data_IF_802677774257
#
_entry.id   IF_802677774257
#
_cell.length_a   1.000
_cell.length_b   1.000
_cell.length_c   1.000
_cell.angle_alpha   90.00
_cell.angle_beta   90.00
_cell.angle_gamma   90.00
#
_symmetry.space_group_name_H-M   'P 1'
#
loop_
_entity.id
_entity.type
_entity.pdbx_description
1 polymer ?
#
# COMPACT_ATOMS: atom_id res chain seq x y z
N UNK A 1 -48.77 -20.38 16.38
CA UNK A 1 -47.95 -21.30 15.84
C UNK A 1 -47.53 -20.59 14.20
N UNK A 2 -46.24 -20.48 14.26
CA UNK A 2 -46.18 -19.43 13.15
C UNK A 2 -46.09 -20.31 11.51
N UNK A 3 -45.75 -20.08 10.53
CA UNK A 3 -46.34 -20.48 9.33
C UNK A 3 -44.67 -21.35 9.03
N UNK A 4 -44.15 -22.77 8.53
CA UNK A 4 -43.24 -23.70 8.35
C UNK A 4 -41.79 -22.03 7.26
N UNK A 5 -42.39 -21.43 6.35
CA UNK A 5 -41.75 -20.10 5.98
C UNK A 5 -41.53 -19.20 6.42
N UNK A 6 -42.36 -18.62 7.13
CA UNK A 6 -41.66 -17.75 8.47
C UNK A 6 -40.73 -17.84 8.76
N UNK A 7 -41.04 -19.35 9.86
CA UNK A 7 -40.03 -20.06 10.46
C UNK A 7 -38.95 -19.64 9.46
N UNK A 8 -38.52 -20.14 8.62
CA UNK A 8 -37.25 -21.16 8.02
C UNK A 8 -36.66 -19.77 7.11
N UNK A 9 -37.36 -18.32 6.76
CA UNK A 9 -36.74 -16.68 6.70
C UNK A 9 -36.22 -16.12 8.00
N UNK A 10 -37.15 -15.99 9.44
CA UNK A 10 -36.52 -15.59 10.13
C UNK A 10 -35.05 -16.87 10.76
N UNK A 11 -35.19 -17.47 11.15
CA UNK A 11 -34.11 -18.89 11.51
C UNK A 11 -33.10 -18.12 10.32
N UNK A 12 -33.08 -18.07 8.98
CA UNK A 12 -32.07 -17.81 8.30
C UNK A 12 -31.49 -16.13 8.39
N UNK A 13 -32.60 -15.50 8.57
CA UNK A 13 -31.90 -14.03 8.92
C UNK A 13 -31.07 -14.21 10.19
N UNK A 14 -31.42 -15.09 11.57
CA UNK A 14 -30.57 -14.81 12.11
C UNK A 14 -29.81 -15.53 12.02
N UNK A 15 -29.54 -16.74 11.46
CA UNK A 15 -27.88 -17.60 11.09
C UNK A 15 -27.34 -16.00 10.07
N UNK A 16 -27.46 -15.48 9.33
CA UNK A 16 -27.03 -14.78 8.18
C UNK A 16 -26.21 -13.26 9.27
N UNK A 17 -27.17 -13.18 10.72
CA UNK A 17 -27.06 -11.98 11.37
C UNK A 17 -25.82 -11.90 12.11
N UNK A 18 -25.66 -13.25 12.84
CA UNK A 18 -25.56 -13.80 14.05
C UNK A 18 -24.22 -14.39 13.64
N UNK A 19 -24.06 -14.79 12.97
CA UNK A 19 -23.15 -16.18 12.76
C UNK A 19 -22.17 -16.14 11.19
N UNK A 20 -23.14 -15.64 10.33
CA UNK A 20 -21.97 -15.37 9.08
C UNK A 20 -20.97 -14.55 9.19
N UNK A 21 -19.63 -14.45 8.66
CA UNK A 21 -19.03 -13.68 8.33
C UNK A 21 -19.02 -12.89 6.93
N UNK A 22 -19.58 -13.89 6.26
CA UNK A 22 -19.34 -13.54 4.83
C UNK A 22 -20.51 -14.70 4.23
N UNK A 23 -21.24 -13.24 3.19
CA UNK A 23 -22.46 -14.19 2.64
C UNK A 23 -22.03 -14.88 1.09
N UNK A 24 -22.43 -16.01 0.80
CA UNK A 24 -22.20 -16.36 -0.55
C UNK A 24 -23.82 -16.58 -1.72
N UNK A 25 -24.16 -15.72 -2.56
CA UNK A 25 -25.10 -15.53 -3.16
C UNK A 25 -24.98 -16.55 -4.50
N UNK A 26 -25.42 -18.00 -4.52
CA UNK A 26 -25.61 -18.78 -5.51
C UNK A 26 -26.63 -18.66 -6.60
N UNK A 27 -26.59 -18.28 -8.11
CA UNK A 27 -27.24 -17.96 -8.29
C UNK A 27 -27.40 -19.00 -10.25
N UNK A 28 -28.15 -18.79 -10.82
CA UNK A 28 -27.61 -19.79 -12.61
C UNK A 28 -28.20 -18.68 -13.36
N UNK A 29 -27.24 -18.84 -14.50
CA UNK A 29 -27.74 -18.25 -16.26
C UNK A 29 -29.27 -18.96 -16.64
N UNK A 30 -29.50 -20.09 -16.12
CA UNK A 30 -30.47 -20.89 -16.44
C UNK A 30 -30.00 -22.47 -17.13
N UNK A 31 -28.78 -22.38 -17.15
CA UNK A 31 -28.03 -23.83 -17.86
C UNK A 31 -28.28 -25.40 -17.11
N UNK A 32 -28.19 -24.80 -15.33
CA UNK A 32 -27.97 -26.04 -14.46
C UNK A 32 -29.64 -25.89 -14.28
N UNK A 33 -30.21 -26.79 -14.47
CA UNK A 33 -31.14 -27.47 -13.68
C UNK A 33 -32.85 -27.25 -15.09
N UNK A 34 -33.78 -27.35 -14.40
CA UNK A 34 -34.92 -27.21 -15.05
C UNK A 34 -35.92 -26.06 -15.66
N UNK A 35 -35.44 -25.31 -14.79
CA UNK A 35 -36.22 -23.83 -14.45
C UNK A 35 -35.23 -22.87 -15.32
N UNK A 36 -35.79 -21.78 -16.18
CA UNK A 36 -35.07 -20.78 -16.96
C UNK A 36 -35.01 -19.70 -15.68
N UNK A 37 -33.69 -18.89 -16.22
CA UNK A 37 -32.99 -17.88 -15.63
C UNK A 37 -34.41 -16.94 -14.96
N UNK A 38 -35.02 -16.71 -15.28
CA UNK A 38 -36.65 -15.73 -15.13
C UNK A 38 -36.83 -16.00 -13.80
N UNK A 39 -37.00 -17.19 -13.14
CA UNK A 39 -37.30 -17.85 -12.46
C UNK A 39 -36.69 -18.17 -10.89
N UNK A 40 -35.13 -17.35 -11.00
CA UNK A 40 -34.43 -17.32 -9.78
C UNK A 40 -34.27 -15.50 -9.62
N UNK A 41 -34.43 -14.60 -10.52
CA UNK A 41 -34.14 -13.02 -10.72
C UNK A 41 -34.50 -12.86 -9.03
N UNK A 42 -35.69 -13.19 -8.87
CA UNK A 42 -36.55 -12.82 -7.88
C UNK A 42 -35.84 -13.05 -6.32
N UNK A 43 -35.92 -14.51 -6.08
CA UNK A 43 -34.81 -14.52 -4.95
C UNK A 43 -33.89 -14.24 -5.17
N UNK A 44 -32.55 -14.41 -5.66
CA UNK A 44 -31.34 -13.53 -5.82
C UNK A 44 -31.74 -11.87 -5.17
N UNK A 45 -32.34 -10.88 -5.87
CA UNK A 45 -32.48 -10.10 -5.51
C UNK A 45 -32.95 -9.45 -3.90
N UNK A 46 -33.80 -10.51 -3.52
CA UNK A 46 -34.47 -10.69 -2.12
C UNK A 46 -33.19 -11.20 -1.11
N UNK A 47 -32.45 -12.02 -1.51
CA UNK A 47 -31.06 -12.53 -0.73
C UNK A 47 -29.84 -11.54 -0.75
N UNK A 48 -29.66 -10.54 -1.51
CA UNK A 48 -28.71 -9.36 -1.93
C UNK A 48 -29.15 -8.39 -1.12
N UNK A 49 -30.34 -8.02 -1.25
CA UNK A 49 -30.76 -7.02 -0.69
C UNK A 49 -30.68 -7.17 0.76
N UNK A 50 -31.19 -8.65 1.26
CA UNK A 50 -30.76 -8.92 2.77
C UNK A 50 -29.27 -8.72 3.31
N UNK A 51 -28.60 -9.06 2.39
CA UNK A 51 -27.22 -8.92 2.77
C UNK A 51 -26.61 -7.26 2.77
N UNK A 52 -27.28 -6.78 2.10
CA UNK A 52 -26.90 -5.11 1.77
C UNK A 52 -27.66 -4.86 3.41
N UNK A 53 -28.68 -5.25 3.23
CA UNK A 53 -29.13 -4.52 5.04
C UNK A 53 -28.50 -4.96 5.98
N UNK A 54 -27.97 -6.06 6.07
CA UNK A 54 -27.45 -6.92 7.29
C UNK A 54 -25.73 -6.05 7.05
N UNK A 55 -25.36 -5.62 5.89
CA UNK A 55 -24.45 -4.65 6.48
C UNK A 55 -23.46 -5.72 6.47
N UNK A 56 -22.94 -7.35 5.83
CA UNK A 56 -22.61 -8.12 5.59
C UNK A 56 -21.64 -8.13 4.15
N UNK A 57 -20.52 -8.70 4.03
CA UNK A 57 -19.61 -8.43 2.37
C UNK A 57 -20.41 -9.88 2.10
N UNK A 58 -20.45 -10.11 0.29
CA UNK A 58 -20.97 -10.43 0.26
C UNK A 58 -20.36 -11.15 -1.50
N UNK A 59 -20.21 -12.61 -2.04
CA UNK A 59 -19.77 -12.78 -3.09
C UNK A 59 -21.27 -13.53 -4.18
N UNK A 60 -20.98 -13.15 -5.22
CA UNK A 60 -22.19 -13.63 -6.34
C UNK A 60 -21.28 -14.67 -7.27
N UNK A 61 -22.21 -16.42 -6.79
CA UNK A 61 -21.53 -17.64 -7.31
C UNK A 61 -22.41 -17.34 -8.10
N UNK A 62 -22.23 -17.40 -9.92
CA UNK A 62 -22.72 -17.62 -10.95
C UNK A 62 -22.72 -19.58 -11.72
N UNK A 63 -23.54 -19.90 -11.44
CA UNK A 63 -23.86 -21.31 -11.69
C UNK A 63 -24.00 -21.86 -13.11
N UNK A 64 -23.19 -21.75 -14.26
CA UNK A 64 -23.41 -22.03 -15.29
C UNK A 64 -22.57 -23.76 -15.94
N UNK A 65 -23.38 -24.08 -16.73
CA UNK A 65 -22.90 -25.31 -17.57
C UNK A 65 -21.43 -24.83 -18.61
N UNK A 66 -21.35 -23.32 -19.01
CA UNK A 66 -20.52 -22.84 -19.53
C UNK A 66 -19.92 -21.63 -19.44
N UNK A 67 -19.24 -21.63 -17.77
CA UNK A 67 -18.77 -20.04 -17.43
C UNK A 67 -18.18 -19.39 -17.90
N UNK A 68 -17.06 -19.37 -18.98
CA UNK A 68 -16.88 -18.85 -19.41
C UNK A 68 -17.30 -18.53 -21.19
N UNK A 69 -18.46 -19.11 -21.44
CA UNK A 69 -19.03 -18.73 -22.71
C UNK A 69 -19.34 -16.68 -22.75
N UNK A 70 -19.84 -16.39 -24.13
CA UNK A 70 -19.57 -14.90 -24.17
C UNK A 70 -21.07 -14.47 -23.10
N UNK A 71 -22.16 -15.40 -23.16
CA UNK A 71 -23.36 -15.16 -22.59
C UNK A 71 -22.91 -15.21 -21.26
N UNK A 72 -22.72 -16.24 -20.66
CA UNK A 72 -22.60 -16.05 -19.09
C UNK A 72 -21.20 -15.19 -18.55
N UNK A 73 -20.64 -14.34 -19.64
CA UNK A 73 -19.75 -13.64 -19.03
C UNK A 73 -20.22 -12.09 -19.19
N UNK A 74 -21.00 -11.91 -20.17
CA UNK A 74 -21.99 -10.70 -20.62
C UNK A 74 -23.00 -10.80 -19.26
N UNK A 75 -23.72 -11.97 -18.74
CA UNK A 75 -25.14 -12.03 -17.82
C UNK A 75 -23.75 -11.82 -16.32
N UNK A 76 -22.71 -11.79 -15.96
CA UNK A 76 -21.44 -11.70 -15.18
C UNK A 76 -21.50 -10.31 -14.55
N UNK A 77 -20.96 -9.74 -16.45
CA UNK A 77 -21.04 -8.29 -16.51
C UNK A 77 -22.23 -7.45 -16.18
N UNK A 78 -23.33 -7.79 -16.28
CA UNK A 78 -24.65 -7.35 -16.02
C UNK A 78 -24.89 -6.74 -14.42
N UNK A 79 -24.68 -8.18 -13.64
CA UNK A 79 -25.23 -8.35 -12.60
C UNK A 79 -23.94 -7.78 -11.25
N UNK A 80 -23.00 -7.41 -11.83
CA UNK A 80 -21.29 -6.99 -11.04
C UNK A 80 -21.95 -5.17 -11.13
N UNK A 81 -22.67 -4.71 -12.55
CA UNK A 81 -22.95 -3.75 -12.43
C UNK A 81 -24.69 -3.47 -11.72
N UNK A 82 -25.59 -4.35 -11.55
CA UNK A 82 -26.46 -3.74 -10.81
C UNK A 82 -26.43 -4.14 -9.21
N UNK A 83 -25.65 -5.33 -8.67
CA UNK A 83 -25.56 -5.58 -7.73
C UNK A 83 -24.27 -5.01 -6.95
N UNK A 84 -23.19 -4.28 -7.39
CA UNK A 84 -22.09 -4.12 -7.33
C UNK A 84 -21.08 -4.76 -6.19
N UNK A 85 -21.16 -6.23 -6.58
CA UNK A 85 -20.57 -7.06 -6.35
C UNK A 85 -19.78 -7.95 -7.57
N UNK A 86 -18.59 -8.26 -6.83
CA UNK A 86 -18.26 -9.70 -7.22
C UNK A 86 -18.88 -10.81 -8.16
N UNK A 87 -19.31 -11.30 -8.98
CA UNK A 87 -19.53 -12.36 -9.61
C UNK A 87 -18.49 -13.30 -10.47
N UNK A 88 -18.51 -14.39 -9.88
CA UNK A 88 -17.74 -15.65 -10.19
C UNK A 88 -18.29 -16.56 -10.70
N UNK A 89 -18.37 -17.15 -12.59
CA UNK A 89 -18.79 -17.67 -13.15
C UNK A 89 -18.43 -19.06 -12.79
N UNK A 90 -18.87 -19.93 -12.08
CA UNK A 90 -17.99 -21.19 -12.11
C UNK A 90 -19.30 -22.38 -12.72
N UNK A 91 -18.72 -24.26 -13.08
CA UNK A 91 -19.64 -25.05 -13.12
C UNK A 91 -19.53 -25.64 -11.83
N UNK A 92 -20.66 -25.70 -10.73
CA UNK A 92 -20.65 -25.91 -9.34
C UNK A 92 -20.53 -27.63 -9.30
N UNK A 93 -21.49 -28.87 -10.51
CA UNK A 93 -21.38 -29.74 -10.81
C UNK A 93 -19.85 -30.56 -11.49
N UNK A 94 -19.01 -29.54 -11.83
CA UNK A 94 -17.61 -29.85 -12.31
C UNK A 94 -16.23 -29.23 -11.67
N UNK A 95 -16.82 -28.21 -10.10
CA UNK A 95 -15.53 -27.56 -10.13
C UNK A 95 -14.17 -27.71 -9.45
N UNK A 96 -13.55 -27.44 -10.50
CA UNK A 96 -11.74 -28.15 -9.88
C UNK A 96 -11.56 -27.22 -9.00
N UNK A 97 -9.86 -27.75 -8.49
CA UNK A 97 -9.52 -26.94 -7.35
C UNK A 97 -9.25 -25.52 -7.83
N UNK A 98 -8.86 -24.61 -8.84
CA UNK A 98 -8.96 -23.71 -9.71
C UNK A 98 -10.01 -22.71 -9.47
N UNK A 99 -10.91 -23.21 -9.51
CA UNK A 99 -12.46 -22.78 -9.53
C UNK A 99 -12.25 -22.01 -7.94
N UNK A 100 -12.30 -23.41 -7.11
CA UNK A 100 -12.21 -22.96 -5.69
C UNK A 100 -11.54 -21.77 -5.40
N UNK A 101 -9.84 -21.95 -5.42
CA UNK A 101 -9.22 -21.19 -5.40
C UNK A 101 -9.66 -19.92 -5.72
N UNK A 102 -10.47 -19.46 -7.17
CA UNK A 102 -10.95 -18.43 -7.30
C UNK A 102 -12.13 -17.48 -6.74
N UNK A 103 -12.99 -18.47 -6.34
CA UNK A 103 -14.19 -18.36 -5.24
C UNK A 103 -13.57 -17.96 -4.07
N UNK A 104 -12.48 -18.47 -3.16
CA UNK A 104 -12.24 -17.97 -2.47
C UNK A 104 -11.44 -17.00 -2.23
N UNK A 105 -10.59 -16.56 -3.12
CA UNK A 105 -9.82 -15.16 -3.36
C UNK A 105 -10.48 -14.29 -3.55
N UNK A 106 -11.43 -14.53 -4.49
CA UNK A 106 -13.18 -13.05 -4.62
C UNK A 106 -14.09 -12.94 -2.98
N UNK A 107 -13.86 -14.27 -2.21
CA UNK A 107 -14.43 -13.90 -0.93
C UNK A 107 -13.51 -12.98 0.14
N UNK A 108 -12.70 -13.30 -0.05
CA UNK A 108 -11.23 -12.69 0.86
C UNK A 108 -10.94 -11.24 0.29
N UNK A 109 -11.37 -11.07 -0.39
CA UNK A 109 -10.94 -9.81 -1.11
C UNK A 109 -12.14 -9.08 -0.76
N UNK A 110 -13.52 -9.17 -0.45
CA UNK A 110 -14.59 -8.98 -0.15
C UNK A 110 -14.69 -8.26 1.49
N UNK A 111 -13.65 -8.54 2.00
CA UNK A 111 -13.48 -8.25 3.86
C UNK A 111 -12.73 -7.01 3.80
N UNK A 112 -13.72 -6.52 5.18
CA UNK A 112 -13.09 -5.04 5.66
C UNK A 112 -11.73 -4.95 5.84
N UNK A 113 -10.96 -3.59 5.38
CA UNK A 113 -9.85 -3.88 5.92
C UNK A 113 -10.31 -2.90 7.20
N UNK A 114 -8.99 -3.67 7.95
CA UNK A 114 -8.68 -3.22 9.44
C UNK A 114 -8.10 -2.43 10.09
N UNK A 115 -6.89 -2.51 8.82
CA UNK A 115 -5.60 -1.55 8.92
C UNK A 115 -5.19 -1.00 8.06
N UNK A 116 -4.77 -0.21 7.32
CA UNK A 116 -3.87 0.87 6.41
C UNK A 116 -2.43 0.87 7.00
N UNK A 117 -1.27 0.21 6.57
CA UNK A 117 -0.04 0.84 6.63
C UNK A 117 0.74 1.50 5.81
N UNK A 118 1.31 2.29 5.66
CA UNK A 118 1.50 3.14 4.75
C UNK A 118 3.30 3.14 4.62
N UNK A 119 3.96 2.27 3.91
CA UNK A 119 5.61 2.28 3.71
C UNK A 119 5.90 3.40 3.12
N UNK A 120 6.79 4.33 3.75
CA UNK A 120 7.33 5.41 3.38
C UNK A 120 9.36 5.76 4.02
N UNK A 121 9.73 5.97 2.68
CA UNK A 121 11.37 5.90 3.01
C UNK A 121 11.87 6.37 3.89
N UNK A 122 12.37 5.99 4.83
CA UNK A 122 12.73 6.05 6.16
C UNK A 122 13.79 7.68 6.60
N UNK A 123 13.80 8.12 5.79
CA UNK A 123 14.71 9.38 5.80
C UNK A 123 13.54 10.56 5.81
N UNK A 124 11.98 10.39 5.32
CA UNK A 124 11.17 11.13 5.66
C UNK A 124 10.48 11.42 7.20
N UNK A 125 11.35 10.23 7.60
CA UNK A 125 10.75 10.36 9.23
C UNK A 125 11.86 11.74 10.28
N UNK A 126 12.62 12.10 9.46
CA UNK A 126 13.47 13.07 10.15
C UNK A 126 12.65 14.42 9.82
N UNK A 127 11.79 14.46 8.62
CA UNK A 127 11.11 15.75 8.97
C UNK A 127 10.82 16.06 9.75
N UNK A 128 10.55 17.51 10.03
CA UNK A 128 9.34 18.03 10.84
C UNK A 128 8.40 17.83 11.02
N UNK A 129 7.10 18.25 11.39
CA UNK A 129 5.99 17.65 11.30
C UNK A 129 5.28 18.57 10.41
N UNK A 130 6.12 19.82 10.70
CA UNK A 130 5.55 21.08 9.55
C UNK A 130 5.89 21.22 8.35
N UNK A 131 6.77 20.43 8.09
CA UNK A 131 7.41 20.19 6.83
C UNK A 131 6.27 19.59 5.86
N UNK A 132 6.45 20.76 4.24
CA UNK A 132 6.05 20.25 3.39
C UNK A 132 5.26 18.98 2.87
N UNK A 133 6.19 18.42 2.91
CA UNK A 133 6.72 17.02 2.14
C UNK A 133 5.93 15.90 3.16
N UNK A 134 5.87 15.98 4.18
CA UNK A 134 5.59 15.13 5.71
C UNK A 134 3.81 15.49 4.98
N UNK A 135 3.31 17.08 5.53
CA UNK A 135 1.75 17.09 5.27
C UNK A 135 1.22 16.58 4.10
N UNK A 136 1.88 16.77 3.39
CA UNK A 136 1.15 15.83 1.63
C UNK A 136 1.34 14.88 1.59
N UNK A 137 2.55 14.14 2.80
CA UNK A 137 2.44 12.44 3.01
C UNK A 137 1.21 11.94 3.51
N UNK A 138 1.30 12.87 4.23
CA UNK A 138 -0.08 12.77 5.66
C UNK A 138 -1.75 12.73 4.45
N UNK A 139 -1.54 13.94 4.15
CA UNK A 139 -2.94 14.43 3.08
C UNK A 139 -3.33 13.13 2.37
N UNK A 140 -2.17 12.43 1.69
CA UNK A 140 -2.12 12.03 0.82
C UNK A 140 -2.38 10.51 1.06
N UNK A 141 -2.12 10.23 1.92
CA UNK A 141 -2.52 8.56 2.78
C UNK A 141 -4.13 8.90 3.39
N UNK A 142 -4.50 10.11 4.16
CA UNK A 142 -5.96 10.45 4.39
C UNK A 142 -6.97 10.31 3.14
N UNK A 143 -6.61 11.09 2.06
CA UNK A 143 -7.54 10.65 1.01
C UNK A 143 -7.43 9.29 -0.05
N UNK A 144 -6.13 8.91 0.66
CA UNK A 144 -6.53 7.45 0.33
C UNK A 144 -7.27 6.62 1.01
N UNK A 145 -7.43 6.66 2.22
CA UNK A 145 -8.48 5.79 3.02
C UNK A 145 -9.64 5.90 2.99
N UNK A 146 -9.95 7.54 2.75
CA UNK A 146 -11.64 7.37 2.49
C UNK A 146 -11.63 6.74 1.57
N UNK A 147 -10.84 6.01 0.13
CA UNK A 147 -11.45 5.40 -0.32
C UNK A 147 -11.12 4.09 -0.51
N UNK A 148 -10.68 3.20 0.57
CA UNK A 148 -10.53 1.68 1.04
C UNK A 148 -11.39 1.69 2.09
N UNK A 149 -12.88 0.44 1.94
CA UNK A 149 -13.42 0.02 2.80
C UNK A 149 -12.82 -1.25 2.60
N UNK A 150 -12.67 -1.87 1.36
CA UNK A 150 -12.53 -3.64 1.66
C UNK A 150 -11.03 -3.77 1.03
N UNK A 151 -11.03 -4.89 1.26
CA UNK A 151 -9.12 -5.23 0.15
C UNK A 151 -9.40 -4.89 -1.16
N UNK A 152 -10.36 -5.08 -1.84
CA UNK A 152 -10.25 -5.23 -3.20
C UNK A 152 -10.45 -3.52 -3.50
N UNK A 153 -10.95 -2.55 -2.87
CA UNK A 153 -10.95 -1.26 -2.82
C UNK A 153 -9.57 -0.70 -3.05
N UNK A 154 -8.43 -1.59 -2.31
CA UNK A 154 -7.10 -1.04 -2.04
C UNK A 154 -6.35 -1.45 -3.80
N UNK A 155 -6.75 -2.21 -4.13
CA UNK A 155 -6.48 -2.64 -5.62
C UNK A 155 -6.99 -1.70 -6.78
N UNK A 156 -8.53 -1.64 -6.93
CA UNK A 156 -8.75 -0.40 -7.68
C UNK A 156 -8.45 0.88 -7.87
N UNK A 157 -8.76 1.26 -6.17
CA UNK A 157 -7.89 2.83 -5.75
C UNK A 157 -6.58 3.17 -6.68
N UNK A 158 -5.52 2.08 -6.19
CA UNK A 158 -4.20 2.48 -6.74
C UNK A 158 -3.82 1.47 -8.30
N UNK A 159 -4.86 1.14 -8.59
CA UNK A 159 -4.83 0.72 -10.02
C UNK A 159 -4.12 1.43 -11.64
N UNK A 160 -4.16 2.82 -10.70
CA UNK A 160 -4.02 4.10 -11.95
C UNK A 160 -2.46 4.77 -11.33
N UNK A 161 -1.90 5.61 -12.13
CA UNK A 161 -1.35 6.41 -11.86
C UNK A 161 -1.39 8.26 -11.13
N UNK A 162 -3.18 8.50 -10.62
CA UNK A 162 -3.74 9.54 -10.89
C UNK A 162 -3.30 9.99 -9.37
N UNK A 163 -3.40 9.30 -8.64
CA UNK A 163 -2.95 9.47 -7.24
C UNK A 163 -1.49 10.30 -6.95
N UNK A 164 -0.28 9.82 -7.92
CA UNK A 164 0.96 10.77 -8.19
C UNK A 164 0.74 11.33 -8.42
N UNK A 165 0.04 11.90 -9.88
CA UNK A 165 -0.60 13.11 -10.27
C UNK A 165 -0.87 14.31 -9.70
N UNK A 166 -2.32 13.33 -8.66
CA UNK A 166 -2.94 14.32 -7.76
C UNK A 166 -1.99 15.12 -6.61
N UNK A 167 -0.96 14.24 -6.11
CA UNK A 167 -0.25 14.23 -4.60
C UNK A 167 0.49 15.73 -5.30
N UNK A 168 1.51 15.11 -6.81
CA UNK A 168 2.30 15.75 -6.94
C UNK A 168 1.83 17.20 -7.44
N UNK A 169 1.04 17.39 -8.13
CA UNK A 169 0.23 18.93 -8.69
C UNK A 169 -0.29 19.86 -7.33
N UNK A 170 -0.47 19.23 -5.96
CA UNK A 170 -0.37 19.70 -5.27
C UNK A 170 0.82 20.43 -4.24
N UNK A 171 2.02 19.57 -4.80
CA UNK A 171 3.09 20.38 -4.44
C UNK A 171 3.93 21.37 -5.16
N UNK A 172 2.91 21.04 -6.64
CA UNK A 172 3.93 22.01 -7.61
C UNK A 172 4.86 21.54 -8.22
N UNK A 173 5.83 20.33 -7.47
CA UNK A 173 6.89 19.32 -7.41
C UNK A 173 6.82 18.03 -8.23
N UNK A 174 7.23 17.26 -8.55
CA UNK A 174 7.97 16.30 -8.80
C UNK A 174 8.17 15.27 -7.74
N UNK A 175 7.44 15.36 -6.73
CA UNK A 175 7.74 14.58 -5.26
C UNK A 175 7.57 13.49 -4.97
N UNK A 176 6.30 12.79 -5.66
CA UNK A 176 6.37 11.33 -5.78
C UNK A 176 6.58 10.42 -7.00
N UNK A 177 7.40 9.74 -6.95
CA UNK A 177 7.56 9.43 -7.97
C UNK A 177 6.57 8.05 -7.88
N UNK A 178 5.92 7.61 -7.08
CA UNK A 178 5.17 5.94 -7.30
C UNK A 178 4.51 5.73 -5.89
N UNK A 179 3.38 4.98 -5.94
CA UNK A 179 2.01 4.90 -4.89
C UNK A 179 1.30 3.98 -5.64
N UNK A 180 1.67 2.62 -4.57
CA UNK A 180 1.33 1.22 -5.36
C UNK A 180 0.82 0.70 -3.84
N UNK A 181 -0.24 -0.60 -4.68
CA UNK A 181 0.12 -1.81 -3.23
C UNK A 181 1.39 -2.49 -3.39
N UNK A 182 1.82 -2.12 -2.28
CA UNK A 182 2.77 -3.47 -1.48
C UNK A 182 2.70 -4.71 -1.03
N UNK A 183 1.25 -4.92 -0.54
CA UNK A 183 1.08 -6.13 0.34
C UNK A 183 -0.45 -6.35 0.88
N UNK A 184 -1.23 -7.34 0.68
CA UNK A 184 -2.87 -7.08 1.18
C UNK A 184 -2.80 -8.69 2.18
N UNK A 185 -2.70 -8.41 3.25
CA UNK A 185 -2.36 -9.48 4.22
C UNK A 185 -4.14 -9.76 4.34
N UNK A 186 -5.00 -10.55 3.53
CA UNK A 186 -6.37 -11.58 3.63
C UNK A 186 -6.69 -11.91 5.01
N UNK A 187 -5.59 -12.58 5.99
CA UNK A 187 -5.73 -12.96 6.88
C UNK A 187 -6.19 -12.12 8.20
N UNK A 188 -6.00 -11.06 8.30
CA UNK A 188 -6.00 -9.71 9.06
C UNK A 188 -6.38 -8.67 8.65
N UNK A 189 -7.06 -8.76 7.31
CA UNK A 189 -7.74 -7.42 6.60
C UNK A 189 -7.14 -6.12 6.53
N UNK A 190 -5.21 -6.49 6.48
CA UNK A 190 -4.02 -5.28 6.31
C UNK A 190 -3.60 -4.86 5.27
N UNK A 191 -3.63 -3.84 4.97
CA UNK A 191 -3.20 -3.82 3.74
C UNK A 191 -1.92 -2.87 3.51
N UNK A 192 -1.07 -2.69 3.10
CA UNK A 192 0.33 -2.08 2.85
C UNK A 192 0.48 -1.69 1.45
N UNK A 193 0.70 0.26 1.44
CA UNK A 193 0.62 1.00 0.28
C UNK A 193 2.42 1.90 0.35
N UNK A 194 2.34 1.25 -0.67
CA UNK A 194 3.86 2.19 -0.41
C UNK A 194 4.08 3.07 -1.27
N UNK A 195 4.66 4.52 -0.60
CA UNK A 195 4.73 5.98 -0.99
C UNK A 195 6.27 5.81 -1.68
N UNK A 196 6.42 6.14 -2.46
CA UNK A 196 7.99 5.99 -3.28
C UNK A 196 8.39 7.83 -3.56
N UNK A 197 9.64 8.45 -3.08
CA UNK A 197 9.54 9.44 -3.61
C UNK A 197 10.78 9.74 -4.86
N UNK A 198 10.79 10.54 -5.37
CA UNK A 198 11.27 11.46 -5.93
C UNK A 198 13.39 11.35 -5.47
N UNK A 199 14.38 10.82 -6.33
CA UNK A 199 15.71 10.96 -6.27
C UNK A 199 16.31 12.36 -5.86
N UNK A 200 15.35 13.50 -6.50
CA UNK A 200 15.82 14.83 -6.43
C UNK A 200 15.20 15.23 -5.53
N UNK A 201 13.84 14.71 -4.75
CA UNK A 201 13.02 15.39 -3.20
C UNK A 201 14.40 15.13 -2.33
N UNK A 202 14.68 13.65 -2.48
CA UNK A 202 15.73 13.19 -1.09
C UNK A 202 16.73 13.87 -0.85
N UNK A 203 18.02 14.64 -2.64
CA UNK A 203 19.09 15.56 -2.39
C UNK A 203 18.71 16.59 -1.97
N UNK A 204 17.56 17.67 -2.57
CA UNK A 204 17.01 18.58 -2.06
C UNK A 204 16.43 18.40 -0.76
N UNK A 205 16.27 17.79 0.21
CA UNK A 205 15.70 18.00 1.27
C UNK A 205 17.43 17.82 2.36
N UNK A 206 18.26 16.90 1.53
CA UNK A 206 19.81 16.95 2.44
C UNK A 206 20.31 18.35 2.24
N UNK A 207 20.44 18.98 0.95
CA UNK A 207 20.81 19.92 0.80
C UNK A 207 19.92 21.25 1.62
N UNK A 208 18.99 21.47 1.88
CA UNK A 208 18.11 22.13 2.72
C UNK A 208 18.69 22.01 4.19
N UNK A 209 18.70 20.75 4.66
CA UNK A 209 19.23 20.52 6.12
C UNK A 209 20.52 20.98 5.85
N UNK A 210 21.66 21.04 5.40
CA UNK A 210 23.00 20.77 5.23
C UNK A 210 23.28 22.27 5.01
N UNK A 211 22.63 23.35 4.50
CA UNK A 211 23.41 24.10 3.68
C UNK A 211 23.77 24.23 2.12
N UNK A 212 23.74 23.04 2.15
CA UNK A 212 25.40 22.66 1.02
C UNK A 212 23.82 22.08 -0.11
N UNK A 213 24.76 22.24 -1.76
CA UNK A 213 24.52 21.90 -3.01
C UNK A 213 24.27 20.18 -3.05
N UNK A 214 23.74 19.44 -2.97
CA UNK A 214 23.81 18.12 -3.49
C UNK A 214 22.54 18.12 -4.27
N UNK A 215 23.33 17.74 -5.41
CA UNK A 215 22.24 17.24 -6.30
C UNK A 215 21.85 15.71 -6.83
N UNK A 216 23.17 14.99 -6.16
CA UNK A 216 23.72 13.86 -6.75
C UNK A 216 23.81 13.19 -5.94
N UNK A 217 24.14 11.41 -5.94
CA UNK A 217 25.12 10.39 -5.55
C UNK A 217 26.72 10.99 -5.42
N UNK A 218 26.77 11.58 -6.13
CA UNK A 218 28.48 11.89 -6.39
C UNK A 218 28.55 12.58 -5.32
N UNK A 219 28.47 13.97 -5.71
CA UNK A 219 28.36 14.83 -4.76
C UNK A 219 27.99 14.83 -3.43
N UNK A 220 26.98 13.61 -3.25
CA UNK A 220 27.17 13.40 -1.65
C UNK A 220 28.45 12.51 -1.06
N UNK A 221 28.45 11.55 -2.42
CA UNK A 221 30.37 10.90 -1.48
C UNK A 221 31.03 11.65 -1.94
N UNK A 222 31.14 12.54 -2.54
CA UNK A 222 32.93 13.38 -2.36
C UNK A 222 32.56 14.36 -1.14
N UNK A 223 31.48 14.70 -0.93
CA UNK A 223 31.15 15.74 0.26
C UNK A 223 31.44 15.37 1.73
N UNK A 224 31.27 13.85 2.03
CA UNK A 224 31.47 12.56 2.74
C UNK A 224 33.25 12.41 3.04
N UNK A 225 33.49 12.41 1.83
CA UNK A 225 35.20 12.07 1.81
C UNK A 225 35.45 13.45 2.28
N UNK A 226 35.36 14.41 1.71
CA UNK A 226 35.74 15.55 2.43
C UNK A 226 35.54 16.32 4.00
N UNK A 227 34.32 16.09 4.42
CA UNK A 227 33.87 16.03 5.48
C UNK A 227 34.84 14.70 6.60
N UNK A 228 35.30 13.78 5.93
CA UNK A 228 35.68 12.88 6.85
C UNK A 228 37.88 13.34 6.63
N UNK A 229 37.80 13.94 6.07
CA UNK A 229 39.19 14.37 5.77
C UNK A 229 39.35 15.30 7.31
N UNK A 230 38.22 16.22 6.81
CA UNK A 230 38.29 17.30 7.67
C UNK A 230 38.11 16.87 9.27
N UNK A 231 37.24 15.81 9.53
CA UNK A 231 37.01 15.33 10.63
C UNK A 231 38.22 14.62 11.54
N UNK A 232 39.63 14.55 10.43
CA UNK A 232 40.58 13.81 10.68
C UNK A 232 41.51 14.93 11.52
N UNK A 233 41.30 15.86 10.37
CA UNK A 233 42.29 17.12 10.73
C UNK A 233 42.14 18.24 11.90
N UNK A 234 40.56 18.01 11.92
CA UNK A 234 40.32 18.44 13.18
C UNK A 234 40.65 17.61 14.74
N UNK A 235 40.57 16.61 14.64
CA UNK A 235 41.09 15.67 15.81
C UNK A 235 42.21 15.48 16.13
N UNK A 236 42.95 15.86 15.51
CA UNK A 236 44.55 16.14 15.74
C UNK A 236 44.77 17.91 15.97
N UNK A 237 43.88 18.51 16.28
CA UNK A 237 43.86 19.73 16.49
C UNK A 237 43.16 20.03 17.54
N UNK A 238 42.11 19.27 17.90
CA UNK A 238 41.11 18.93 18.94
C UNK A 238 41.33 19.60 20.58
N UNK A 239 42.69 18.94 21.05
CA UNK A 239 43.11 18.63 22.24
C UNK A 239 44.02 20.29 22.27
N UNK A 240 44.47 20.50 21.33
CA UNK A 240 44.91 21.70 21.22
C UNK A 240 44.59 22.73 21.44
N UNK A 241 43.15 22.85 20.90
CA UNK A 241 42.36 23.67 20.61
C UNK A 241 41.67 24.49 22.01
N UNK A 242 41.41 23.03 22.64
CA UNK A 242 40.81 23.00 24.11
C UNK A 242 41.36 23.71 25.44
N UNK A 243 42.89 22.82 25.14
CA UNK A 243 44.05 23.58 26.11
C UNK A 243 44.13 25.34 25.11
N UNK A 244 44.42 25.87 24.24
CA UNK A 244 43.89 27.35 24.30
C UNK A 244 42.86 28.06 24.68
N UNK A 245 41.46 27.74 24.44
CA UNK A 245 40.44 28.12 25.78
C UNK A 245 40.91 27.85 27.14
N UNK A 246 41.23 26.86 27.37
CA UNK A 246 41.77 27.25 29.04
C UNK A 246 42.91 27.89 29.59
N UNK A 247 44.38 27.29 28.84
CA UNK A 247 45.12 27.87 29.26
C UNK A 247 46.20 29.38 28.24
N UNK A 248 45.64 29.60 27.53
CA UNK A 248 46.10 30.45 26.57
C UNK A 248 46.78 29.83 25.07
N UNK A 249 47.25 28.68 25.45
CA UNK A 249 48.55 28.12 24.27
C UNK A 249 47.80 26.55 23.94
N UNK A 250 48.33 26.06 23.04
CA UNK A 250 48.14 24.78 22.56
C UNK A 250 49.15 24.52 22.24
N UNK A 251 49.31 22.62 22.17
CA UNK A 251 50.73 22.85 21.14
C UNK A 251 50.08 21.34 20.36
N UNK A 252 50.50 21.56 19.25
CA UNK A 252 50.27 20.26 18.19
C UNK A 252 51.42 19.23 17.50
N UNK A 253 51.39 18.10 18.19
CA UNK A 253 52.54 17.40 17.43
C UNK A 253 51.74 16.98 16.21
N UNK A 254 53.27 17.30 15.49
CA UNK A 254 53.50 16.02 14.19
C UNK A 254 53.33 14.55 13.87
N UNK A 255 52.63 14.14 13.30
CA UNK A 255 52.36 12.62 12.99
C UNK A 255 53.54 12.10 12.30
N UNK A 256 53.77 11.23 12.83
CA UNK A 256 54.74 10.53 11.78
C UNK A 256 54.94 10.59 10.33
N UNK A 257 53.65 10.73 9.42
CA UNK A 257 53.41 10.86 8.23
C UNK A 257 54.02 12.04 7.98
N UNK A 258 53.72 13.36 8.60
CA UNK A 258 54.10 14.45 8.96
C UNK A 258 55.49 14.94 8.36
N UNK A 259 56.38 14.22 8.95
CA UNK A 259 58.45 14.12 8.96
C UNK A 259 58.48 13.55 7.51
N UNK A 260 58.96 14.65 6.87
CA UNK A 260 59.68 14.15 5.64
C UNK A 260 61.13 14.26 6.24
N UNK A 261 62.12 13.26 5.97
CA UNK A 261 63.53 13.01 6.19
C UNK A 261 63.94 13.40 4.81
N UNK A 262 65.01 14.52 4.80
CA UNK A 262 65.55 14.80 3.34
C UNK A 262 66.94 13.43 3.47
N UNK A 263 66.94 13.13 1.85
CA UNK A 263 67.79 12.06 1.94
C UNK A 263 69.59 12.16 2.29
N UNK A 264 70.37 11.56 2.96
CA UNK A 264 71.46 12.60 3.77
C UNK A 264 72.37 12.73 2.66
N UNK A 265 72.93 13.60 2.92
CA UNK A 265 73.90 14.81 1.71
C UNK A 265 75.30 14.52 2.10
N UNK A 266 75.99 13.69 1.64
CA UNK A 266 77.28 13.72 2.11
C UNK A 266 77.66 14.50 1.90
N UNK A 267 78.28 15.39 3.22
CA UNK A 267 79.56 16.07 3.47
C UNK A 267 81.22 15.75 3.08
N UNK A 268 81.55 16.09 1.92
CA UNK A 268 82.72 15.96 1.58
C UNK A 268 83.68 16.76 2.42
#
# INVERSE_FOLDING_TARGET
EIPFSDAARIGTEKVIKDHATIGIVVTTDGSIGELPRENYVEAEQTAVEKLKEIGKPYVIVLNSVRPYSSETLALKESLEQEYQAVVVPVNCQQMHREDLVTVMKAILFEFPVTRVDFAIPKWTEMLPMEHKLKAAMIQTASRLMDGIGRVRDAAAVLAGQEWVKSANEQMAEEVFRDIQLQTADLSNGTVTIRMETTEQCYFSYISEMTGMQIEGEYQMISMLRSLSRMKKEYERVEDAMAAVEQKGYGVVMPGLSDIRMEDPVLIQ
#
